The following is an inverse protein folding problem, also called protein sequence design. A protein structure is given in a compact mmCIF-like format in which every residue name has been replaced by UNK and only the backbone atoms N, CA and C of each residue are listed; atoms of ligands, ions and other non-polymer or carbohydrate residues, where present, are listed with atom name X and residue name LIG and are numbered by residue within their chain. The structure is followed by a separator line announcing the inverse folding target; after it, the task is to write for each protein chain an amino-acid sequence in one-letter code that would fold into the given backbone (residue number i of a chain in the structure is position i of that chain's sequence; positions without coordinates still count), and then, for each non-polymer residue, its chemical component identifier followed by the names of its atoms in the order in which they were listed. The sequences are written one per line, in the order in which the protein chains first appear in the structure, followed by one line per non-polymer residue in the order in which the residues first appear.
data_IF_365478297670
#
_entry.id   IF_365478297670
#
_cell.length_a   1.000
_cell.length_b   1.000
_cell.length_c   1.000
_cell.angle_alpha   90.00
_cell.angle_beta   90.00
_cell.angle_gamma   90.00
#
_symmetry.space_group_name_H-M   'P 1'
#
loop_
_entity.id
_entity.type
_entity.pdbx_description
1 polymer ?
#
# COMPACT_ATOMS: atom_id res chain seq x y z
N UNK A 1 25.89 14.28 29.08
CA UNK A 1 26.34 14.30 27.89
C UNK A 1 26.55 13.15 27.27
N UNK A 2 27.23 11.86 27.77
CA UNK A 2 26.90 10.44 27.31
C UNK A 2 25.87 9.82 27.39
N UNK A 3 24.88 9.62 28.41
CA UNK A 3 23.46 9.29 28.80
C UNK A 3 22.61 9.98 27.52
N UNK A 4 22.52 11.16 27.59
CA UNK A 4 21.81 11.79 26.15
C UNK A 4 21.49 11.00 24.61
N UNK A 5 23.42 11.06 24.56
CA UNK A 5 23.92 10.47 23.20
C UNK A 5 23.56 8.90 22.87
N UNK A 6 23.61 8.35 24.28
CA UNK A 6 22.82 6.91 24.29
C UNK A 6 21.39 6.94 24.52
N UNK A 7 20.80 7.93 24.28
CA UNK A 7 19.12 8.05 24.39
C UNK A 7 18.50 7.98 23.22
N UNK A 8 19.73 9.11 22.67
CA UNK A 8 19.07 9.37 20.98
C UNK A 8 19.59 8.51 20.01
N UNK A 9 20.74 7.43 20.30
CA UNK A 9 20.79 6.27 19.79
C UNK A 9 20.01 5.13 19.43
N UNK A 10 19.52 4.89 20.53
CA UNK A 10 18.55 3.89 20.83
C UNK A 10 16.87 4.33 20.48
N UNK A 11 16.69 5.21 20.50
CA UNK A 11 15.45 5.95 19.68
C UNK A 11 15.65 5.85 18.26
N UNK A 12 16.63 5.47 17.73
CA UNK A 12 17.03 5.69 16.36
C UNK A 12 16.71 4.33 15.44
N UNK A 13 16.85 3.00 16.47
CA UNK A 13 16.78 1.67 15.98
C UNK A 13 15.38 0.89 16.36
N UNK A 14 14.73 2.04 17.38
CA UNK A 14 13.21 1.47 17.54
C UNK A 14 12.08 2.25 17.23
N UNK A 15 10.96 1.46 16.37
CA UNK A 15 9.73 1.72 15.75
C UNK A 15 8.69 1.19 16.43
N UNK A 16 7.43 2.08 16.60
CA UNK A 16 6.15 1.37 16.80
C UNK A 16 5.38 0.61 15.58
N UNK A 17 5.27 -0.90 15.55
CA UNK A 17 4.72 -1.05 14.44
C UNK A 17 3.27 -2.16 15.09
N UNK A 18 2.33 -2.30 13.95
CA UNK A 18 1.43 -3.18 14.23
C UNK A 18 1.89 -4.51 13.95
N UNK A 19 2.24 -5.53 14.41
CA UNK A 19 2.53 -6.90 14.23
C UNK A 19 1.24 -7.53 14.01
N UNK A 20 1.07 -8.52 13.10
CA UNK A 20 0.00 -9.62 12.94
C UNK A 20 0.93 -10.92 13.47
N UNK A 21 0.42 -11.10 15.09
CA UNK A 21 1.15 -12.26 15.74
C UNK A 21 0.56 -13.90 15.89
N UNK A 22 -0.88 -13.26 15.20
CA UNK A 22 -2.28 -14.53 14.92
C UNK A 22 -3.33 -14.49 13.98
N UNK A 23 -3.33 -14.83 12.66
CA UNK A 23 -4.85 -14.93 12.42
C UNK A 23 -5.70 -14.63 12.90
N UNK A 24 -6.65 -14.17 12.31
CA UNK A 24 -7.80 -13.85 12.84
C UNK A 24 -8.07 -13.08 14.51
N UNK A 25 -7.05 -12.31 15.00
CA UNK A 25 -6.99 -11.80 15.82
C UNK A 25 -6.47 -10.29 15.40
N UNK A 26 -6.66 -9.24 16.84
CA UNK A 26 -6.13 -8.24 16.77
C UNK A 26 -4.54 -7.97 16.36
N UNK A 27 -3.97 -7.05 15.70
CA UNK A 27 -2.67 -6.57 15.78
C UNK A 27 -1.97 -5.82 16.97
N UNK A 28 -0.93 -6.51 17.43
CA UNK A 28 0.03 -5.66 18.41
C UNK A 28 0.30 -4.87 17.53
N UNK A 29 0.18 -3.97 18.70
CA UNK A 29 1.09 -2.47 18.58
C UNK A 29 2.34 -2.63 19.40
N UNK A 30 3.75 -2.57 19.04
CA UNK A 30 4.64 -2.77 20.00
C UNK A 30 5.88 -2.04 19.46
N UNK A 31 7.39 -2.46 20.18
CA UNK A 31 8.54 -1.47 19.64
C UNK A 31 8.98 -2.87 19.02
N UNK A 32 9.45 -2.09 17.77
CA UNK A 32 10.27 -2.89 17.04
C UNK A 32 11.84 -2.79 16.76
N UNK A 33 12.46 -3.57 16.53
CA UNK A 33 14.02 -3.07 16.45
C UNK A 33 14.77 -3.16 14.90
N UNK A 34 15.26 -1.71 14.74
CA UNK A 34 15.51 -2.20 13.12
C UNK A 34 17.06 -2.41 12.74
N UNK A 35 17.39 -3.09 11.62
CA UNK A 35 18.68 -3.32 11.79
C UNK A 35 19.37 -1.91 12.00
N UNK A 36 21.07 -2.14 12.13
CA UNK A 36 22.05 -0.74 12.64
C UNK A 36 22.59 -0.43 11.74
N UNK A 37 22.45 -0.78 10.01
CA UNK A 37 23.42 -0.51 8.86
C UNK A 37 21.93 -0.67 8.34
N UNK A 38 21.89 -0.23 7.14
CA UNK A 38 21.66 0.13 5.68
C UNK A 38 22.01 -1.31 4.40
N UNK A 39 21.80 -2.09 4.47
CA UNK A 39 22.63 -2.67 3.42
C UNK A 39 22.31 -2.34 2.29
N UNK A 40 23.01 -2.71 0.75
CA UNK A 40 23.10 -2.18 -0.64
C UNK A 40 21.50 -1.78 -1.20
N UNK A 41 21.60 -1.06 -1.95
CA UNK A 41 19.87 -1.06 -2.43
C UNK A 41 19.04 -0.75 -1.37
N UNK A 42 19.30 -0.76 -0.12
CA UNK A 42 18.01 0.00 1.01
C UNK A 42 18.20 0.91 1.60
N UNK A 43 16.70 2.14 1.68
CA UNK A 43 16.57 3.12 1.81
C UNK A 43 15.65 2.67 3.36
N UNK A 44 15.81 3.98 4.43
CA UNK A 44 15.02 4.24 5.43
C UNK A 44 14.03 5.46 5.03
N UNK A 45 12.64 4.78 5.39
CA UNK A 45 11.51 5.89 5.27
C UNK A 45 10.99 6.24 6.00
N UNK A 46 10.71 7.51 6.91
CA UNK A 46 9.85 7.77 7.66
C UNK A 46 8.79 7.64 7.43
N UNK A 47 7.68 6.87 7.75
CA UNK A 47 5.95 7.13 7.43
C UNK A 47 5.44 8.08 7.71
N UNK A 48 4.67 8.55 7.16
CA UNK A 48 3.41 10.00 7.69
C UNK A 48 2.10 9.47 7.47
N UNK A 49 1.99 8.55 6.55
CA UNK A 49 0.24 7.61 6.80
C UNK A 49 0.69 6.55 5.81
N UNK A 50 -0.42 5.79 5.72
CA UNK A 50 -0.51 4.39 5.50
C UNK A 50 -1.58 4.18 4.86
N UNK A 51 -1.72 3.59 4.13
CA UNK A 51 -3.05 3.37 3.63
C UNK A 51 -3.79 1.45 4.12
N UNK A 52 -5.22 1.14 4.10
CA UNK A 52 -5.48 0.18 4.80
C UNK A 52 -6.22 -0.86 3.14
N UNK A 53 -5.70 -1.79 2.49
CA UNK A 53 -6.47 -2.71 1.63
C UNK A 53 -7.05 -3.59 2.47
N UNK A 54 -7.95 -4.04 1.13
CA UNK A 54 -8.51 -5.06 1.81
C UNK A 54 -7.70 -6.45 2.12
N UNK A 55 -6.90 -6.36 1.00
CA UNK A 55 -5.69 -7.46 0.78
C UNK A 55 -5.05 -7.86 1.88
N UNK A 56 -5.07 -6.81 2.78
CA UNK A 56 -4.05 -6.52 4.08
C UNK A 56 -4.89 -7.54 5.18
N UNK A 57 -6.38 -6.81 5.23
CA UNK A 57 -7.58 -7.40 6.10
C UNK A 57 -7.43 -8.78 5.72
N UNK A 58 -7.82 -9.37 4.55
CA UNK A 58 -7.80 -10.74 3.66
C UNK A 58 -6.50 -11.88 4.96
N UNK A 59 -5.35 -10.56 4.90
CA UNK A 59 -4.34 -11.52 5.15
C UNK A 59 -4.14 -11.81 6.70
N UNK A 60 -4.97 -11.10 7.19
CA UNK A 60 -4.70 -11.02 9.22
C UNK A 60 -6.35 -12.06 9.87
N UNK A 61 -7.36 -12.00 8.46
CA UNK A 61 -8.66 -13.14 8.49
C UNK A 61 -8.16 -14.16 8.31
N UNK A 62 -6.70 -14.78 7.87
CA UNK A 62 -6.38 -15.65 6.97
C UNK A 62 -7.10 -16.22 6.08
N UNK A 63 -7.93 -15.49 5.08
CA UNK A 63 -8.93 -16.38 4.44
C UNK A 63 -8.55 -16.60 3.05
N UNK A 64 -7.28 -16.71 2.91
CA UNK A 64 -6.16 -17.43 1.82
C UNK A 64 -5.48 -18.47 2.65
N UNK A 65 -6.02 -19.28 3.97
CA UNK A 65 -5.22 -20.34 4.83
C UNK A 65 -4.70 -20.15 5.44
N UNK A 66 -3.52 -20.55 6.17
CA UNK A 66 -2.72 -20.35 7.71
C UNK A 66 -1.77 -19.40 7.13
N UNK A 67 -1.29 -18.65 7.71
CA UNK A 67 -0.24 -17.94 7.58
C UNK A 67 0.86 -18.74 8.13
N UNK A 68 1.89 -19.04 7.31
CA UNK A 68 3.40 -19.64 7.52
C UNK A 68 4.24 -18.60 8.06
N UNK A 69 4.24 -17.42 7.82
CA UNK A 69 5.28 -16.18 8.17
C UNK A 69 5.37 -15.46 9.61
N UNK A 70 4.12 -15.60 10.14
CA UNK A 70 4.05 -15.38 11.42
C UNK A 70 4.88 -15.31 13.16
N UNK A 71 5.15 -14.70 13.93
CA UNK A 71 4.63 -13.25 13.29
C UNK A 71 5.30 -12.25 12.33
N UNK A 72 4.48 -11.46 11.85
CA UNK A 72 5.34 -10.47 10.76
C UNK A 72 4.07 -9.03 10.36
N UNK A 73 5.38 -7.90 9.77
CA UNK A 73 5.02 -6.68 9.62
C UNK A 73 3.91 -6.77 8.52
N UNK A 74 2.75 -5.52 8.57
CA UNK A 74 2.05 -5.61 7.59
C UNK A 74 2.06 -3.83 6.97
N UNK A 75 0.85 -3.54 6.04
CA UNK A 75 1.06 -3.03 5.17
C UNK A 75 1.94 -2.51 3.70
N UNK A 76 1.47 -2.18 2.48
CA UNK A 76 1.94 -2.31 1.25
C UNK A 76 1.93 -1.28 0.27
N UNK A 77 1.11 -0.10 1.46
CA UNK A 77 0.83 1.46 0.97
C UNK A 77 1.03 2.31 1.53
N UNK A 78 1.93 3.10 0.97
CA UNK A 78 2.09 3.98 2.16
C UNK A 78 2.63 5.49 1.56
N UNK A 79 3.54 6.45 2.63
CA UNK A 79 3.93 7.43 1.82
C UNK A 79 4.92 8.34 2.95
N UNK A 80 6.18 8.73 2.46
CA UNK A 80 6.50 9.14 3.76
C UNK A 80 7.82 9.69 3.03
N UNK A 81 8.87 10.65 4.03
CA UNK A 81 10.34 11.25 4.05
C UNK A 81 11.25 9.95 4.12
N UNK A 82 12.45 10.23 3.05
CA UNK A 82 13.28 9.66 3.18
C UNK A 82 14.39 10.04 4.29
N UNK A 83 14.69 9.15 5.29
CA UNK A 83 15.24 9.38 6.92
C UNK A 83 17.00 9.21 6.04
N UNK A 84 17.37 7.54 5.35
CA UNK A 84 18.81 7.45 4.85
C UNK A 84 18.80 6.10 4.19
N UNK A 85 19.82 6.61 2.68
CA UNK A 85 20.06 5.78 1.95
C UNK A 85 21.41 4.57 2.52
N UNK A 86 20.99 3.29 1.97
CA UNK A 86 22.23 2.72 1.97
C UNK A 86 22.91 2.70 0.78
N UNK A 87 24.17 2.17 0.68
CA UNK A 87 25.06 2.00 -0.64
C UNK A 87 24.60 1.49 -2.09
N UNK A 88 24.76 2.07 -3.04
CA UNK A 88 24.35 1.83 -4.14
C UNK A 88 22.75 2.66 -4.49
N UNK A 89 22.40 3.32 -3.77
CA UNK A 89 21.33 3.92 -3.84
C UNK A 89 21.49 4.98 -4.47
N UNK A 90 20.55 5.53 -5.91
CA UNK A 90 21.05 6.62 -6.45
C UNK A 90 19.68 7.54 -7.00
N UNK A 91 18.41 6.15 -7.00
CA UNK A 91 16.95 7.42 -7.74
C UNK A 91 16.20 8.22 -6.16
N UNK A 92 16.47 8.47 -4.94
CA UNK A 92 16.33 8.58 -3.63
C UNK A 92 17.44 9.28 -3.03
N UNK A 93 16.70 10.27 -2.43
CA UNK A 93 17.91 10.66 -1.87
C UNK A 93 17.47 11.22 -0.09
N UNK A 94 18.28 11.66 1.22
CA UNK A 94 17.34 12.00 2.16
C UNK A 94 16.85 13.20 2.32
N UNK A 95 15.77 13.18 2.70
CA UNK A 95 14.27 14.61 2.41
C UNK A 95 13.53 14.35 1.44
N UNK A 96 13.91 13.26 0.40
CA UNK A 96 12.91 13.08 -0.67
C UNK A 96 11.66 12.54 -0.08
N UNK A 97 10.19 13.39 -0.60
CA UNK A 97 8.91 12.85 -0.86
C UNK A 97 9.12 11.56 -1.16
N UNK A 98 8.42 10.54 -0.31
CA UNK A 98 7.70 9.40 -1.08
C UNK A 98 6.53 8.62 -1.40
N UNK A 99 6.02 7.87 -2.16
CA UNK A 99 5.40 6.82 -2.22
C UNK A 99 5.97 5.80 -1.68
N UNK A 100 5.38 4.63 -1.08
CA UNK A 100 5.88 3.25 -0.78
C UNK A 100 4.89 2.37 -1.47
N UNK A 101 4.89 1.68 -2.19
CA UNK A 101 4.21 0.75 -3.30
C UNK A 101 5.10 -0.83 -2.99
N UNK A 102 3.78 -1.49 -3.49
CA UNK A 102 4.48 -3.29 -3.25
C UNK A 102 5.05 -3.88 -4.95
N UNK A 103 4.13 -3.23 -5.48
CA UNK A 103 4.78 -3.76 -7.15
C UNK A 103 6.44 -2.70 -7.62
N UNK A 104 7.34 -3.94 -8.24
CA UNK A 104 8.52 -3.01 -8.45
C UNK A 104 8.77 -2.20 -9.50
N UNK A 105 9.47 -0.76 -9.68
CA UNK A 105 9.66 0.02 -10.05
C UNK A 105 10.87 -0.07 -10.71
N UNK A 106 11.22 0.76 -11.62
CA UNK A 106 13.03 0.98 -11.73
C UNK A 106 13.81 1.21 -9.91
N UNK A 107 15.15 0.83 -10.14
CA UNK A 107 15.93 0.86 -9.49
C UNK A 107 16.42 -0.31 -8.89
N UNK A 108 17.11 -0.27 -7.75
CA UNK A 108 18.02 -1.58 -6.71
C UNK A 108 16.66 -2.15 -6.58
N UNK A 109 16.53 -3.45 -6.76
CA UNK A 109 16.10 -4.82 -5.40
C UNK A 109 17.35 -5.17 -4.53
N UNK A 110 16.65 -4.84 -2.80
CA UNK A 110 17.79 -5.24 -2.19
C UNK A 110 16.99 -6.48 -1.07
N UNK A 111 17.68 -7.10 -0.20
CA UNK A 111 16.90 -8.14 0.59
C UNK A 111 16.05 -7.10 1.62
N UNK A 112 14.72 -7.95 2.04
CA UNK A 112 13.94 -7.42 2.88
C UNK A 112 14.81 -7.18 4.35
N UNK A 113 14.71 -6.00 4.93
CA UNK A 113 15.10 -5.95 6.23
C UNK A 113 15.34 -6.96 7.42
N UNK A 114 15.62 -7.10 8.24
CA UNK A 114 15.33 -7.81 9.26
C UNK A 114 15.13 -7.35 10.92
N UNK A 115 13.76 -7.37 10.34
CA UNK A 115 13.65 -6.51 11.95
C UNK A 115 13.70 -8.03 13.37
N UNK A 116 13.67 -7.43 14.72
CA UNK A 116 13.63 -8.44 15.48
C UNK A 116 12.49 -7.74 16.56
N UNK A 117 11.70 -7.78 17.67
CA UNK A 117 10.52 -7.87 18.07
C UNK A 117 10.90 -8.82 19.24
N UNK A 118 11.19 -8.11 20.65
CA UNK A 118 11.28 -9.09 22.30
C UNK A 118 12.20 -10.06 21.58
N UNK A 119 14.02 -9.69 21.16
CA UNK A 119 14.69 -10.53 20.66
C UNK A 119 14.67 -11.54 20.18
N UNK A 120 13.54 -12.03 19.34
CA UNK A 120 13.23 -12.80 18.05
C UNK A 120 12.91 -12.09 16.78
N UNK A 121 13.75 -13.10 15.63
CA UNK A 121 13.32 -12.20 14.25
C UNK A 121 11.96 -12.16 13.94
N UNK A 122 11.06 -11.29 13.71
CA UNK A 122 9.64 -10.44 13.01
C UNK A 122 10.06 -10.37 11.30
N UNK A 123 9.37 -11.56 10.66
CA UNK A 123 8.55 -11.30 9.64
C UNK A 123 8.50 -10.16 8.69
N UNK A 124 9.01 -9.85 7.61
CA UNK A 124 8.69 -8.55 6.69
C UNK A 124 8.22 -8.92 5.59
N UNK A 125 7.17 -8.21 4.34
CA UNK A 125 7.46 -8.25 3.45
C UNK A 125 8.52 -7.68 2.71
N UNK A 126 8.42 -7.09 1.31
CA UNK A 126 9.38 -5.90 0.50
C UNK A 126 8.81 -4.71 1.01
N UNK A 127 7.41 -4.24 1.87
CA UNK A 127 7.18 -3.23 1.82
C UNK A 127 6.57 -3.46 3.31
N UNK A 128 6.54 -2.67 4.32
CA UNK A 128 6.00 -2.64 5.64
C UNK A 128 5.55 -1.11 6.02
N UNK A 129 3.88 -0.35 5.77
CA UNK A 129 3.94 0.40 5.98
C UNK A 129 3.05 0.70 7.18
N UNK A 130 2.46 -0.52 7.83
CA UNK A 130 1.97 -0.30 9.55
C UNK A 130 3.25 -0.31 10.37
N UNK A 131 4.16 0.44 10.45
CA UNK A 131 5.12 1.10 11.14
C UNK A 131 5.69 2.62 11.04
N UNK A 132 5.89 2.88 12.08
CA UNK A 132 6.49 4.37 11.97
C UNK A 132 7.77 4.51 10.93
N UNK A 133 8.46 3.85 10.70
CA UNK A 133 9.60 3.46 9.97
C UNK A 133 9.38 2.03 9.07
N UNK A 134 10.30 2.35 7.69
CA UNK A 134 10.27 0.89 7.06
C UNK A 134 11.59 1.32 6.37
N UNK A 135 12.15 -0.07 5.99
CA UNK A 135 13.36 -0.33 5.12
C UNK A 135 13.06 -0.79 4.00
N UNK A 136 13.20 -0.33 3.04
CA UNK A 136 12.45 -0.80 1.48
C UNK A 136 13.74 -0.95 0.49
N UNK A 137 13.19 -1.87 -0.68
CA UNK A 137 14.43 -1.51 -1.86
C UNK A 137 14.24 -0.21 -2.50
N UNK A 138 15.37 0.68 -3.01
CA UNK A 138 15.00 1.50 -3.96
C UNK A 138 13.86 1.33 -4.81
N UNK A 139 13.75 0.15 -5.47
CA UNK A 139 12.82 -0.06 -6.42
C UNK A 139 11.18 -0.07 -5.55
N UNK A 140 11.10 0.39 -4.66
CA UNK A 140 9.59 0.27 -3.86
C UNK A 140 9.08 1.84 -3.77
N UNK A 141 10.18 2.63 -4.32
CA UNK A 141 10.03 4.00 -3.78
C UNK A 141 9.62 4.70 -5.12
N UNK A 142 8.54 5.88 -5.20
CA UNK A 142 8.59 6.74 -6.32
C UNK A 142 8.64 8.30 -5.62
N UNK A 143 9.95 8.74 -6.19
CA UNK A 143 9.64 10.45 -5.67
C UNK A 143 8.77 11.01 -5.96
N UNK A 144 8.11 11.81 -5.14
CA UNK A 144 6.89 12.97 -5.44
C UNK A 144 7.26 14.41 -4.87
N UNK A 145 6.51 15.12 -5.52
CA UNK A 145 7.13 17.00 -5.64
C UNK A 145 6.93 17.07 -3.68
N UNK A 146 7.62 17.62 -3.46
CA UNK A 146 7.48 18.23 -1.92
C UNK A 146 6.11 18.91 -1.44
N UNK A 147 5.79 19.66 -2.15
CA UNK A 147 3.98 20.45 -1.58
C UNK A 147 2.81 19.26 -2.25
N UNK A 148 2.83 18.02 -2.36
CA UNK A 148 2.19 16.78 -3.02
C UNK A 148 1.67 16.58 -1.39
N UNK A 149 0.46 16.58 -1.34
CA UNK A 149 -0.44 15.92 -0.27
C UNK A 149 0.25 14.49 0.20
N UNK A 150 1.07 14.47 1.15
CA UNK A 150 1.11 12.81 1.35
C UNK A 150 0.26 11.82 2.06
N UNK A 151 -0.92 12.32 1.87
CA UNK A 151 -2.16 11.61 3.03
C UNK A 151 -2.65 11.29 1.82
N UNK A 152 -2.93 11.96 0.25
CA UNK A 152 -3.42 11.58 -1.06
C UNK A 152 -2.19 10.66 -1.77
N UNK A 153 -0.90 10.77 -1.52
CA UNK A 153 0.38 10.23 -2.22
C UNK A 153 0.08 8.83 -1.56
N UNK A 154 -0.45 8.59 -0.41
CA UNK A 154 -0.28 6.71 -0.04
C UNK A 154 -1.40 6.13 -1.04
N UNK A 155 -2.12 6.47 -1.47
CA UNK A 155 -3.42 5.54 -2.73
C UNK A 155 -2.31 5.04 -4.11
N UNK A 156 -1.36 5.98 -4.33
CA UNK A 156 -0.25 5.64 -5.39
C UNK A 156 0.63 4.42 -4.94
N UNK A 157 0.37 4.07 -3.66
CA UNK A 157 1.33 2.68 -3.29
C UNK A 157 0.89 1.38 -3.67
N UNK A 158 -1.21 1.40 -3.83
CA UNK A 158 -1.72 0.40 -4.12
C UNK A 158 -3.35 0.61 -5.30
N UNK A 159 -4.01 1.53 -4.43
CA UNK A 159 -5.04 1.08 -5.30
C UNK A 159 -5.84 1.66 -6.37
N UNK A 160 -5.03 3.40 -6.75
CA UNK A 160 -4.81 4.05 -7.81
C UNK A 160 -3.90 2.86 -8.84
N UNK A 161 -2.60 2.61 -8.93
CA UNK A 161 -2.37 1.92 -9.57
C UNK A 161 -3.14 0.61 -10.47
N UNK A 162 -3.63 -0.37 -9.12
CA UNK A 162 -4.13 -1.43 -9.23
C UNK A 162 -5.20 -1.18 -10.40
N UNK A 163 -6.53 -0.03 -10.01
CA UNK A 163 -7.43 0.09 -10.86
C UNK A 163 -7.29 0.70 -12.11
N UNK A 164 -6.33 1.54 -12.25
CA UNK A 164 -5.70 1.89 -13.91
C UNK A 164 -4.68 1.34 -14.47
N UNK A 165 -4.35 -0.07 -13.90
CA UNK A 165 -3.45 -1.27 -14.26
C UNK A 165 -4.13 -1.98 -15.37
N UNK A 166 -5.50 -2.03 -14.46
CA UNK A 166 -6.62 -3.16 -15.09
C UNK A 166 -7.24 -2.80 -16.19
N UNK A 167 -7.47 -1.24 -16.34
CA UNK A 167 -8.14 -1.23 -17.42
C UNK A 167 -7.08 -1.04 -18.70
N UNK A 168 -5.87 -0.30 -18.34
CA UNK A 168 -4.88 -0.09 -19.69
C UNK A 168 -4.02 -1.37 -19.95
N UNK A 169 -3.59 -2.07 -19.01
CA UNK A 169 -3.10 -3.34 -18.87
C UNK A 169 -3.25 -4.37 -19.16
N UNK A 170 -4.20 -4.84 -18.21
CA UNK A 170 -5.15 -5.97 -18.18
C UNK A 170 -6.20 -6.28 -18.81
N UNK A 171 -7.03 -5.33 -18.88
CA UNK A 171 -8.34 -5.92 -19.93
C UNK A 171 -8.10 -4.77 -20.94
N UNK A 172 -7.71 -3.81 -21.38
CA UNK A 172 -6.71 -3.06 -22.69
C UNK A 172 -7.78 -2.53 -23.07
N UNK A 173 -8.79 -1.57 -22.33
CA UNK A 173 -10.27 -0.87 -22.76
C UNK A 173 -9.93 0.05 -23.79
N UNK A 174 -10.85 -0.17 -24.87
CA UNK A 174 -10.78 0.82 -25.81
C UNK A 174 -12.06 1.99 -25.81
N UNK A 175 -11.22 2.85 -26.59
CA UNK A 175 -13.23 3.85 -26.88
C UNK A 175 -14.42 3.27 -26.89
N UNK A 176 -14.94 3.30 -26.41
CA UNK A 176 -16.52 3.10 -26.38
C UNK A 176 -16.23 1.44 -26.46
N UNK A 177 -16.02 1.16 -25.45
CA UNK A 177 -16.35 -0.65 -24.94
C UNK A 177 -17.06 -0.48 -23.83
N UNK A 178 -17.88 -1.15 -23.46
CA UNK A 178 -18.79 -1.48 -22.19
C UNK A 178 -18.03 -1.88 -21.36
N UNK A 179 -18.07 -1.46 -20.04
CA UNK A 179 -17.20 -1.94 -18.73
C UNK A 179 -18.28 -2.25 -17.28
N UNK A 180 -18.58 -3.54 -16.86
CA UNK A 180 -18.97 -3.73 -15.67
C UNK A 180 -18.25 -3.91 -14.84
N UNK A 181 -18.58 -3.27 -13.71
CA UNK A 181 -16.98 -3.46 -12.05
C UNK A 181 -17.89 -3.89 -11.39
N UNK A 182 -17.58 -4.93 -11.30
CA UNK A 182 -17.92 -5.71 -9.29
C UNK A 182 -17.24 -5.02 -7.89
N UNK A 183 -18.40 -4.78 -7.17
CA UNK A 183 -17.83 -3.98 -6.39
C UNK A 183 -16.83 -2.15 -6.65
N UNK A 184 -17.87 -1.77 -6.05
CA UNK A 184 -17.68 -0.03 -5.97
C UNK A 184 -16.92 0.17 -4.51
N UNK A 185 -15.45 -0.38 -4.47
CA UNK A 185 -14.70 0.13 -3.42
C UNK A 185 -13.64 1.01 -3.86
N UNK A 186 -12.35 0.75 -3.48
CA UNK A 186 -11.03 1.82 -3.54
C UNK A 186 -10.97 1.25 -4.97
N UNK A 187 -10.61 0.08 -4.91
CA UNK A 187 -10.27 -0.44 -6.89
C UNK A 187 -10.73 0.12 -7.66
N UNK A 188 -12.39 -0.65 -7.16
CA UNK A 188 -13.53 -0.07 -8.32
C UNK A 188 -13.46 1.19 -8.92
N UNK A 189 -13.38 1.67 -7.68
CA UNK A 189 -13.66 3.60 -8.33
C UNK A 189 -12.14 3.90 -9.10
N UNK A 190 -11.27 3.37 -9.16
CA UNK A 190 -10.33 3.98 -9.81
C UNK A 190 -10.06 3.14 -10.81
N UNK A 191 -11.06 2.18 -11.06
CA UNK A 191 -10.94 1.27 -12.47
C UNK A 191 -12.46 2.12 -13.13
N UNK A 192 -13.65 2.82 -12.71
CA UNK A 192 -14.43 3.67 -13.64
C UNK A 192 -13.94 5.05 -13.87
N UNK A 193 -13.03 5.14 -12.68
CA UNK A 193 -12.11 6.51 -13.12
C UNK A 193 -11.17 6.24 -14.23
N UNK A 194 -10.48 5.63 -14.70
CA UNK A 194 -9.77 4.73 -15.52
C UNK A 194 -10.58 4.54 -16.93
N UNK A 195 -11.47 3.85 -16.51
CA UNK A 195 -12.26 3.75 -17.57
C UNK A 195 -13.17 5.00 -18.42
N UNK A 196 -13.65 5.78 -17.89
CA UNK A 196 -14.00 7.51 -17.79
C UNK A 196 -12.58 7.83 -18.60
N UNK A 197 -11.26 7.89 -18.46
CA UNK A 197 -10.54 8.29 -18.70
C UNK A 197 -10.24 7.50 -20.37
N UNK A 198 -10.33 6.78 -20.67
CA UNK A 198 -10.51 6.05 -21.51
C UNK A 198 -11.80 6.04 -22.65
N UNK A 199 -12.78 6.81 -22.08
CA UNK A 199 -13.70 6.94 -22.85
C UNK A 199 -14.72 5.71 -22.75
N UNK A 200 -14.70 4.50 -22.39
CA UNK A 200 -15.42 3.39 -22.43
C UNK A 200 -17.08 4.22 -21.95
N UNK A 201 -17.73 3.45 -22.73
CA UNK A 201 -19.62 3.55 -22.59
C UNK A 201 -20.19 2.22 -22.66
N UNK A 202 -21.25 2.05 -21.82
CA UNK A 202 -21.39 2.14 -20.56
C UNK A 202 -20.23 1.70 -19.67
N UNK A 203 -20.62 2.76 -18.60
CA UNK A 203 -19.39 2.26 -17.33
C UNK A 203 -20.30 1.76 -16.63
N UNK A 204 -20.41 0.10 -16.33
CA UNK A 204 -22.17 0.11 -15.30
C UNK A 204 -21.11 -0.26 -13.76
N UNK A 205 -21.79 -0.10 -12.55
CA UNK A 205 -21.16 -0.10 -11.59
C UNK A 205 -22.00 -1.33 -10.75
N UNK A 206 -21.53 -2.14 -10.08
CA UNK A 206 -22.14 -3.58 -8.97
C UNK A 206 -21.66 -3.28 -7.72
N UNK A 207 -22.67 -3.35 -6.81
CA UNK A 207 -22.28 -2.93 -5.51
C UNK A 207 -23.19 -3.74 -4.37
N UNK A 208 -22.81 -3.63 -3.09
CA UNK A 208 -24.00 -4.36 -2.07
C UNK A 208 -24.69 -2.35 -1.36
N UNK A 209 -24.17 -1.86 -1.46
CA UNK A 209 -23.91 -0.76 -0.69
C UNK A 209 -24.15 0.44 -1.66
N UNK A 210 -25.52 1.44 -1.97
CA UNK A 210 -26.23 1.94 -2.08
C UNK A 210 -25.37 3.56 -2.08
N UNK A 211 -24.47 3.41 -1.00
CA UNK A 211 -23.67 4.73 -0.94
C UNK A 211 -22.53 5.02 -1.76
N UNK A 212 -22.00 3.45 -2.20
CA UNK A 212 -20.90 3.17 -2.66
C UNK A 212 -20.80 3.63 -4.33
N UNK A 213 -22.53 2.96 -4.97
CA UNK A 213 -22.91 3.36 -5.99
C UNK A 213 -23.33 4.77 -6.14
N UNK A 214 -23.85 5.14 -5.27
CA UNK A 214 -23.93 6.98 -5.36
C UNK A 214 -22.62 7.74 -5.65
N UNK A 215 -21.06 7.46 -4.82
CA UNK A 215 -20.07 7.91 -4.76
C UNK A 215 -19.58 7.78 -6.57
N UNK A 216 -19.78 6.40 -6.56
CA UNK A 216 -18.77 5.44 -8.38
C UNK A 216 -19.62 6.88 -9.37
N UNK A 217 -20.62 7.08 -9.53
CA UNK A 217 -21.06 8.09 -9.94
C UNK A 217 -20.18 9.40 -10.54
N UNK A 218 -19.51 9.82 -9.40
CA UNK A 218 -18.61 10.90 -9.47
C UNK A 218 -17.30 10.48 -9.95
N UNK A 219 -16.65 9.34 -9.71
CA UNK A 219 -15.92 8.59 -10.31
C UNK A 219 -16.22 8.43 -12.21
N UNK A 220 -17.29 8.11 -12.54
CA UNK A 220 -17.49 7.62 -13.77
C UNK A 220 -18.30 6.61 -13.88
N UNK A 221 -19.19 5.92 -12.89
CA UNK A 221 -19.84 5.01 -13.55
C UNK A 221 -20.93 5.70 -14.02
N UNK A 222 -21.52 4.96 -15.02
CA UNK A 222 -22.79 5.62 -15.87
C UNK A 222 -24.17 5.19 -15.27
N UNK A 223 -24.07 3.34 -15.04
CA UNK A 223 -24.91 2.96 -14.25
C UNK A 223 -24.92 2.13 -13.30
N UNK A 224 -25.46 2.69 -12.16
CA UNK A 224 -25.48 1.60 -10.85
C UNK A 224 -26.37 0.37 -10.53
N UNK A 225 -26.30 -0.72 -10.29
CA UNK A 225 -26.61 -1.85 -9.60
C UNK A 225 -26.70 -2.36 -8.26
N UNK A 226 -27.63 -2.60 -7.77
CA UNK A 226 -27.52 -3.01 -6.25
C UNK A 226 -27.45 -4.35 -6.65
N UNK A 227 -26.36 -5.42 -5.93
CA UNK A 227 -26.02 -6.65 -6.55
C UNK A 227 -27.05 -7.37 -5.73
N UNK A 228 -28.05 -7.28 -4.98
CA UNK A 228 -29.61 -7.66 -4.79
C UNK A 228 -30.78 -7.66 -5.86
N UNK A 229 -30.56 -7.19 -6.79
CA UNK A 229 -31.87 -6.63 -8.04
C UNK A 229 -32.12 -7.80 -8.36
N UNK A 230 -33.54 -8.36 -8.29
CA UNK A 230 -33.76 -8.98 -9.22
C UNK A 230 -33.96 -8.85 -11.00
N UNK A 231 -33.86 -10.10 -11.51
CA UNK A 231 -33.19 -9.70 -13.08
C UNK A 231 -32.00 -8.58 -13.03
N UNK A 232 -31.12 -9.02 -12.67
CA UNK A 232 -29.93 -8.04 -12.70
C UNK A 232 -29.36 -8.63 -14.48
N UNK A 233 -29.59 -9.43 -14.61
CA UNK A 233 -28.66 -10.09 -16.04
C UNK A 233 -29.83 -9.50 -17.07
N UNK A 234 -31.10 -8.75 -17.06
CA UNK A 234 -31.85 -8.23 -18.19
C UNK A 234 -32.02 -6.63 -18.20
N UNK A 235 -31.35 -5.94 -17.12
CA UNK A 235 -30.77 -4.74 -17.28
C UNK A 235 -29.64 -4.35 -17.54
#
# INVERSE_FOLDING_TARGET
KHKYNLQKNIKKFIMRSAILVKSGRQLVVDNVELPKNLRFGQVLVNIKYSGICGSQINEIDATKGPDKYLPHLLGHEGSGIVEETGEGVTRVKKGDHVVLHWRKSSGLEAESAKYKWKGKKVNSGKVTTFSEKSIVSENRLTVIPKNFDLRLATLFGCAIPTGFGVVNNDAQIKIGQSVIIFGIGGVGLNIAQASKMVSANPIIGIDKNKKKLTLGKKFGITHGFLSKTKNLKDK
#
